data_IF_537695728556
#
_entry.id   IF_537695728556
#
_cell.length_a   1.000
_cell.length_b   1.000
_cell.length_c   1.000
_cell.angle_alpha   90.00
_cell.angle_beta   90.00
_cell.angle_gamma   90.00
#
_symmetry.space_group_name_H-M   'P 1'
#
loop_
_entity.id
_entity.type
_entity.pdbx_description
1 polymer ?
#
# COMPACT_ATOMS: atom_id res chain seq x y z
N UNK A 1 -18.49 -2.57 -3.24
CA UNK A 1 -19.00 -3.25 -4.29
C UNK A 1 -20.41 -3.26 -4.94
N UNK A 2 -20.88 -2.47 -5.35
CA UNK A 2 -22.36 -2.12 -5.60
C UNK A 2 -22.18 -0.95 -7.26
N UNK A 3 -21.21 -1.17 -8.37
CA UNK A 3 -21.61 -0.54 -8.97
C UNK A 3 -22.82 -1.12 -9.83
N UNK A 4 -23.33 -0.09 -10.31
CA UNK A 4 -25.14 -0.14 -11.00
C UNK A 4 -24.47 -0.39 -12.34
N UNK A 5 -23.90 -1.71 -13.30
CA UNK A 5 -23.79 -1.90 -14.47
C UNK A 5 -24.80 -1.69 -15.37
N UNK A 6 -24.89 -0.22 -15.57
CA UNK A 6 -25.86 -0.09 -17.01
C UNK A 6 -24.92 -0.28 -18.47
N UNK A 7 -25.78 -1.01 -19.02
CA UNK A 7 -24.45 -1.19 -20.73
C UNK A 7 -24.93 0.30 -21.07
N UNK A 8 -23.56 0.60 -21.88
CA UNK A 8 -23.28 1.29 -22.74
C UNK A 8 -22.75 1.05 -23.89
N UNK A 9 -22.56 1.29 -24.97
CA UNK A 9 -21.78 1.06 -25.99
C UNK A 9 -20.39 1.42 -25.86
N UNK A 10 -19.86 2.32 -25.48
CA UNK A 10 -18.42 2.74 -25.11
C UNK A 10 -17.85 1.15 -23.85
N UNK A 11 -18.71 0.86 -23.17
CA UNK A 11 -18.09 -0.62 -22.56
C UNK A 11 -18.71 -1.72 -23.14
N UNK A 12 -18.86 -1.76 -24.11
CA UNK A 12 -18.86 -3.27 -25.42
C UNK A 12 -17.57 -3.17 -25.92
N UNK A 13 -17.50 -2.30 -26.79
CA UNK A 13 -16.17 -2.02 -27.79
C UNK A 13 -14.78 -1.98 -27.05
N UNK A 14 -14.79 -0.98 -25.74
CA UNK A 14 -13.80 -0.64 -24.83
C UNK A 14 -13.71 0.49 -24.99
N UNK A 15 -13.06 1.33 -24.10
CA UNK A 15 -13.10 2.59 -23.40
C UNK A 15 -11.65 2.87 -22.96
N UNK A 16 -11.65 4.17 -22.42
CA UNK A 16 -10.51 4.52 -21.52
C UNK A 16 -9.76 3.69 -20.86
N UNK A 17 -10.81 3.17 -20.05
CA UNK A 17 -10.27 1.89 -19.13
C UNK A 17 -10.62 0.53 -19.33
N UNK A 18 -10.82 0.05 -20.46
CA UNK A 18 -10.83 -1.42 -20.87
C UNK A 18 -10.93 -1.22 -22.01
N UNK A 19 -9.77 -1.12 -23.10
CA UNK A 19 -9.44 -1.04 -24.36
C UNK A 19 -9.88 -2.27 -25.34
N UNK A 20 -10.76 -3.19 -24.75
CA UNK A 20 -11.29 -4.12 -25.51
C UNK A 20 -12.76 -4.61 -25.07
N UNK A 21 -13.26 -3.82 -24.01
CA UNK A 21 -14.83 -4.05 -23.90
C UNK A 21 -14.97 -5.17 -22.95
N UNK A 22 -16.26 -5.61 -23.05
CA UNK A 22 -17.25 -7.01 -22.81
C UNK A 22 -16.53 -7.43 -24.16
N UNK A 23 -16.42 -7.24 -25.22
CA UNK A 23 -16.96 -7.93 -26.49
C UNK A 23 -15.37 -9.15 -26.35
N UNK A 24 -14.00 -8.00 -26.36
CA UNK A 24 -12.94 -9.06 -25.76
C UNK A 24 -13.05 -9.99 -24.75
N UNK A 25 -13.74 -9.79 -23.58
CA UNK A 25 -13.88 -10.35 -22.62
C UNK A 25 -14.59 -11.66 -23.17
N UNK A 26 -15.48 -11.52 -23.48
CA UNK A 26 -16.21 -12.58 -24.62
C UNK A 26 -15.38 -13.40 -25.18
N UNK A 27 -14.26 -13.36 -25.88
CA UNK A 27 -13.69 -13.35 -26.73
C UNK A 27 -12.35 -14.32 -26.04
N UNK A 28 -12.16 -13.79 -25.53
CA UNK A 28 -10.89 -14.32 -24.44
C UNK A 28 -11.50 -15.71 -23.86
N UNK A 29 -13.05 -15.48 -23.28
CA UNK A 29 -13.41 -16.97 -22.72
C UNK A 29 -13.49 -18.18 -23.75
N UNK A 30 -14.22 -17.58 -24.89
CA UNK A 30 -14.40 -18.48 -25.96
C UNK A 30 -12.53 -19.16 -26.43
N UNK A 31 -11.71 -18.35 -26.35
CA UNK A 31 -10.47 -18.85 -26.70
C UNK A 31 -9.59 -19.46 -25.70
N UNK A 32 -10.00 -19.41 -24.45
CA UNK A 32 -9.75 -19.56 -23.22
C UNK A 32 -9.99 -20.96 -22.78
N UNK A 33 -10.87 -21.26 -23.64
CA UNK A 33 -12.17 -22.63 -23.95
C UNK A 33 -11.92 -23.33 -24.98
N UNK A 34 -10.46 -23.58 -25.65
CA UNK A 34 -10.10 -23.87 -26.97
C UNK A 34 -11.14 -23.51 -28.47
N UNK A 35 -12.21 -22.80 -28.29
CA UNK A 35 -12.26 -22.44 -29.73
C UNK A 35 -11.92 -20.96 -30.30
N UNK A 36 -11.10 -21.66 -31.37
CA UNK A 36 -10.25 -20.63 -31.80
C UNK A 36 -10.87 -19.81 -32.92
N UNK A 37 -12.00 -20.54 -33.60
CA UNK A 37 -12.44 -19.65 -34.89
C UNK A 37 -14.03 -19.04 -34.19
N UNK A 38 -13.83 -19.06 -32.82
CA UNK A 38 -14.77 -18.16 -31.97
C UNK A 38 -15.15 -17.00 -32.79
N UNK A 39 -16.53 -16.31 -33.33
CA UNK A 39 -16.99 -15.22 -33.68
C UNK A 39 -18.17 -14.38 -32.99
N UNK A 40 -17.97 -13.27 -32.07
CA UNK A 40 -18.78 -12.78 -31.47
C UNK A 40 -19.59 -11.48 -32.22
N UNK A 41 -20.67 -11.84 -32.42
CA UNK A 41 -21.42 -10.48 -33.33
C UNK A 41 -21.76 -9.38 -32.27
N UNK A 42 -22.57 -8.28 -32.82
CA UNK A 42 -22.96 -7.30 -32.65
C UNK A 42 -23.64 -7.57 -31.47
N UNK A 43 -23.90 -6.64 -30.63
CA UNK A 43 -25.16 -6.98 -29.50
C UNK A 43 -26.34 -6.00 -29.93
N UNK A 44 -27.54 -6.56 -29.73
CA UNK A 44 -28.50 -6.23 -30.36
C UNK A 44 -29.62 -6.00 -28.91
N UNK A 45 -30.09 -4.50 -28.70
CA UNK A 45 -31.11 -4.23 -27.57
C UNK A 45 -32.13 -4.28 -28.09
N UNK A 46 -32.72 -4.47 -27.03
CA UNK A 46 -34.55 -4.09 -27.23
C UNK A 46 -34.58 -3.52 -25.49
N UNK A 47 -35.38 -2.95 -25.78
CA UNK A 47 -36.56 -2.31 -24.65
C UNK A 47 -37.51 -2.60 -24.68
N UNK A 48 -38.59 -3.13 -23.61
CA UNK A 48 -39.25 -3.77 -23.07
C UNK A 48 -39.81 -2.61 -22.00
N UNK A 49 -41.38 -2.19 -21.80
CA UNK A 49 -41.99 -1.19 -20.92
C UNK A 49 -42.62 -2.62 -19.99
N UNK A 50 -42.52 -2.18 -18.61
CA UNK A 50 -42.72 -3.55 -17.78
C UNK A 50 -44.15 -2.93 -16.53
N UNK A 51 -44.54 -3.32 -16.40
CA UNK A 51 -45.68 -2.72 -15.30
C UNK A 51 -45.35 -3.32 -13.84
N UNK A 52 -44.40 -2.30 -13.20
CA UNK A 52 -44.50 -2.75 -11.50
C UNK A 52 -45.64 -3.18 -11.13
N UNK A 53 -45.33 -4.35 -9.84
CA UNK A 53 -46.50 -4.90 -9.21
C UNK A 53 -47.35 -3.95 -8.45
N UNK A 54 -48.36 -4.73 -8.52
CA UNK A 54 -50.12 -3.45 -8.00
C UNK A 54 -49.69 -2.62 -6.87
N UNK A 55 -48.79 -2.10 -6.27
CA UNK A 55 -47.83 -1.21 -5.56
C UNK A 55 -47.04 -0.06 -5.76
N UNK A 56 -46.19 -0.02 -7.41
CA UNK A 56 -45.27 0.92 -7.40
C UNK A 56 -45.24 1.62 -8.65
N UNK A 57 -45.97 2.55 -8.67
CA UNK A 57 -46.47 3.67 -9.64
C UNK A 57 -45.23 4.59 -10.69
N UNK A 58 -44.24 3.58 -11.06
CA UNK A 58 -43.25 3.97 -11.98
C UNK A 58 -43.06 3.14 -12.91
N UNK A 59 -43.01 3.54 -14.14
CA UNK A 59 -42.93 2.35 -15.42
C UNK A 59 -41.73 1.96 -14.90
N UNK A 60 -41.52 0.36 -15.11
CA UNK A 60 -40.24 0.13 -15.04
C UNK A 60 -39.81 -0.59 -16.75
N UNK A 61 -38.50 0.20 -17.31
CA UNK A 61 -37.56 -0.14 -18.44
C UNK A 61 -36.86 -1.43 -18.53
N UNK A 62 -37.53 -2.33 -18.97
CA UNK A 62 -36.63 -3.38 -19.05
C UNK A 62 -36.04 -3.61 -20.73
N UNK A 63 -34.72 -4.32 -20.09
CA UNK A 63 -33.85 -4.17 -20.97
C UNK A 63 -33.36 -5.48 -21.63
N UNK A 64 -33.43 -6.19 -22.70
CA UNK A 64 -32.93 -7.22 -23.29
C UNK A 64 -31.70 -6.91 -23.99
N UNK A 65 -31.17 -7.81 -23.96
CA UNK A 65 -29.70 -7.50 -24.35
C UNK A 65 -29.45 -9.14 -25.23
N UNK A 66 -29.12 -9.29 -26.52
CA UNK A 66 -28.82 -10.19 -27.52
C UNK A 66 -27.38 -10.26 -28.10
N UNK A 67 -26.59 -11.33 -27.67
CA UNK A 67 -25.16 -10.95 -28.05
C UNK A 67 -25.03 -12.52 -29.10
N UNK A 68 -25.12 -12.54 -30.55
CA UNK A 68 -24.96 -13.44 -30.90
C UNK A 68 -23.80 -13.74 -31.04
N UNK A 69 -23.40 -15.66 -31.15
CA UNK A 69 -22.18 -16.25 -30.72
C UNK A 69 -21.85 -17.24 -31.97
N UNK A 70 -21.20 -17.98 -32.61
CA UNK A 70 -20.89 -18.38 -33.51
C UNK A 70 -19.41 -19.22 -32.65
N UNK A 71 -19.66 -20.40 -31.97
CA UNK A 71 -18.99 -20.58 -30.90
C UNK A 71 -17.48 -21.37 -32.46
N UNK A 72 -17.85 -22.09 -32.89
CA UNK A 72 -17.02 -22.90 -33.81
C UNK A 72 -16.52 -24.74 -32.92
N UNK A 73 -15.52 -25.02 -33.92
CA UNK A 73 -15.32 -26.55 -33.12
C UNK A 73 -14.00 -25.81 -32.07
N UNK A 74 -13.95 -27.06 -30.91
CA UNK A 74 -13.11 -26.88 -29.73
C UNK A 74 -11.52 -27.63 -30.53
N UNK A 75 -10.61 -26.51 -30.57
CA UNK A 75 -9.37 -27.20 -30.49
C UNK A 75 -8.30 -27.73 -29.46
N UNK A 76 -7.60 -28.62 -29.87
CA UNK A 76 -6.28 -28.75 -28.81
C UNK A 76 -5.18 -28.10 -29.36
N UNK A 77 -4.25 -27.91 -28.18
CA UNK A 77 -2.88 -27.70 -28.43
C UNK A 77 -1.91 -29.18 -29.12
N UNK A 78 -1.46 -28.64 -30.36
CA UNK A 78 -0.67 -28.85 -31.43
C UNK A 78 0.98 -29.12 -31.32
N UNK A 79 1.75 -28.70 -31.90
CA UNK A 79 2.97 -28.76 -31.34
C UNK A 79 3.08 -27.04 -30.86
N UNK A 80 4.10 -27.40 -30.05
CA UNK A 80 4.25 -25.65 -29.62
C UNK A 80 6.50 -25.70 -30.20
N UNK A 81 6.54 -25.07 -30.37
CA UNK A 81 7.64 -23.71 -30.99
C UNK A 81 8.00 -22.88 -30.46
N UNK A 82 9.38 -22.81 -30.14
CA UNK A 82 10.03 -21.36 -29.73
C UNK A 82 10.57 -21.18 -30.35
N UNK A 83 10.70 -19.52 -30.90
CA UNK A 83 11.93 -18.76 -31.66
C UNK A 83 12.01 -17.79 -30.82
N UNK A 84 13.52 -17.28 -31.34
CA UNK A 84 14.16 -16.43 -30.73
C UNK A 84 14.71 -15.95 -29.64
N UNK A 85 14.26 -17.27 -28.66
CA UNK A 85 15.05 -17.60 -27.56
C UNK A 85 17.01 -17.67 -27.29
N UNK A 86 17.58 -16.65 -27.30
CA UNK A 86 18.65 -16.28 -26.76
C UNK A 86 19.53 -16.17 -25.35
N UNK A 87 18.75 -16.17 -24.84
CA UNK A 87 19.24 -16.06 -23.23
C UNK A 87 18.99 -16.85 -22.34
N UNK A 88 17.44 -17.39 -22.43
CA UNK A 88 17.09 -18.68 -21.88
C UNK A 88 16.89 -19.71 -22.80
N UNK A 89 17.35 -20.83 -21.79
CA UNK A 89 16.81 -22.12 -22.79
C UNK A 89 15.42 -22.55 -22.47
N UNK A 90 14.96 -23.18 -23.58
CA UNK A 90 13.93 -23.65 -24.00
C UNK A 90 13.54 -24.45 -22.45
N UNK A 91 14.04 -25.11 -22.11
CA UNK A 91 13.77 -26.13 -21.36
C UNK A 91 13.46 -25.23 -19.61
N UNK A 92 13.85 -24.34 -19.49
CA UNK A 92 13.04 -23.44 -18.33
C UNK A 92 11.68 -22.50 -18.80
N UNK A 93 11.81 -22.36 -20.18
CA UNK A 93 10.52 -21.35 -20.56
C UNK A 93 9.36 -22.40 -20.71
N UNK A 94 9.53 -23.37 -21.48
CA UNK A 94 8.44 -24.42 -21.65
C UNK A 94 7.36 -24.91 -20.50
N UNK A 95 7.82 -25.09 -18.74
CA UNK A 95 7.23 -25.18 -17.97
C UNK A 95 6.16 -24.01 -17.75
N UNK A 96 6.92 -22.60 -17.76
CA UNK A 96 5.85 -21.36 -17.72
C UNK A 96 4.85 -21.21 -18.36
N UNK A 97 4.33 -21.76 -19.15
CA UNK A 97 3.19 -21.81 -20.03
C UNK A 97 2.25 -22.59 -19.47
N UNK A 98 2.76 -23.84 -18.87
CA UNK A 98 1.95 -25.23 -17.92
C UNK A 98 0.64 -25.65 -19.12
N UNK A 99 1.52 -25.92 -20.54
CA UNK A 99 0.81 -26.60 -21.37
C UNK A 99 1.37 -27.86 -21.93
N UNK A 100 0.59 -28.50 -22.17
CA UNK A 100 1.04 -29.97 -22.77
C UNK A 100 0.27 -30.57 -24.06
N UNK A 101 1.15 -30.69 -25.28
CA UNK A 101 0.55 -31.40 -26.69
C UNK A 101 -0.73 -31.82 -26.01
N UNK A 102 -2.07 -32.08 -26.77
CA UNK A 102 -3.16 -32.46 -26.55
C UNK A 102 -4.25 -31.92 -25.64
N UNK A 103 -3.62 -31.14 -24.66
CA UNK A 103 -4.76 -29.96 -23.94
C UNK A 103 -5.51 -29.48 -24.69
N UNK A 104 -6.76 -28.80 -24.10
CA UNK A 104 -7.44 -27.35 -24.88
C UNK A 104 -6.64 -26.37 -25.23
N UNK A 105 -6.77 -26.19 -25.79
CA UNK A 105 -5.83 -24.28 -26.55
C UNK A 105 -6.82 -23.27 -25.22
N UNK A 106 -5.66 -23.08 -24.57
CA UNK A 106 -6.03 -22.12 -23.57
C UNK A 106 -5.12 -20.90 -23.69
N UNK A 107 -5.91 -20.26 -24.18
CA UNK A 107 -4.87 -18.67 -24.86
C UNK A 107 -4.28 -17.85 -23.45
N UNK A 108 -4.79 -17.81 -22.11
CA UNK A 108 -4.74 -17.06 -21.13
C UNK A 108 -3.81 -17.93 -20.24
N UNK A 109 -3.31 -19.40 -20.87
CA UNK A 109 -2.40 -20.20 -20.19
C UNK A 109 -0.79 -19.01 -20.56
N UNK A 110 -1.02 -18.93 -22.15
CA UNK A 110 -0.42 -18.09 -23.28
C UNK A 110 0.47 -17.27 -22.11
N UNK A 111 -0.74 -16.16 -22.25
CA UNK A 111 -0.78 -14.79 -21.57
C UNK A 111 0.26 -15.16 -20.60
N UNK A 112 -0.19 -15.83 -19.24
CA UNK A 112 0.53 -15.70 -18.17
C UNK A 112 1.64 -16.39 -18.17
N UNK A 113 1.81 -16.96 -19.35
CA UNK A 113 3.41 -17.31 -19.58
C UNK A 113 4.33 -16.94 -19.92
N UNK A 114 4.23 -15.18 -21.10
CA UNK A 114 4.63 -14.37 -21.49
C UNK A 114 4.74 -13.58 -20.57
N UNK A 115 3.66 -13.08 -19.30
CA UNK A 115 4.21 -12.15 -18.13
C UNK A 115 5.18 -12.41 -17.50
N UNK A 116 5.29 -13.75 -16.99
CA UNK A 116 6.28 -14.14 -16.17
C UNK A 116 8.11 -14.38 -16.75
N UNK A 117 7.66 -14.66 -18.07
CA UNK A 117 8.88 -14.29 -19.15
C UNK A 117 8.97 -12.94 -19.02
N UNK A 118 8.13 -11.75 -19.47
CA UNK A 118 8.58 -10.67 -18.92
C UNK A 118 8.83 -9.83 -17.70
N UNK A 119 8.43 -10.90 -16.46
CA UNK A 119 9.11 -10.61 -15.08
C UNK A 119 10.54 -10.92 -15.00
N UNK A 120 10.76 -12.04 -15.42
CA UNK A 120 12.37 -13.33 -15.46
C UNK A 120 13.24 -11.60 -16.49
N UNK A 121 12.80 -11.90 -17.87
CA UNK A 121 13.72 -11.22 -18.13
C UNK A 121 13.91 -9.66 -17.95
N UNK A 122 12.91 -9.09 -17.63
CA UNK A 122 12.93 -7.41 -16.89
C UNK A 122 14.06 -7.54 -15.39
N UNK A 123 14.12 -8.79 -14.71
CA UNK A 123 14.86 -8.74 -13.65
C UNK A 123 16.43 -9.13 -14.06
N UNK A 124 16.66 -9.37 -15.11
CA UNK A 124 18.25 -9.55 -15.63
C UNK A 124 18.27 -8.60 -16.54
N UNK A 125 17.43 -7.49 -17.24
CA UNK A 125 17.73 -6.81 -17.61
C UNK A 125 17.13 -5.60 -19.04
N UNK A 126 16.29 -7.21 -19.52
CA UNK A 126 15.76 -6.98 -21.22
C UNK A 126 14.44 -6.51 -20.70
N UNK A 127 14.53 -5.21 -20.42
CA UNK A 127 13.06 -4.06 -20.28
C UNK A 127 12.16 -4.41 -21.34
N UNK A 128 12.76 -3.86 -22.78
CA UNK A 128 11.78 -4.26 -23.85
C UNK A 128 11.67 -5.44 -24.53
N UNK A 129 11.83 -6.48 -23.56
CA UNK A 129 11.32 -7.85 -24.31
C UNK A 129 10.00 -8.11 -24.67
N UNK A 130 9.90 -8.40 -25.83
CA UNK A 130 8.34 -8.90 -26.14
C UNK A 130 8.30 -10.15 -26.44
N UNK A 131 7.34 -10.55 -26.43
CA UNK A 131 6.55 -12.06 -26.82
C UNK A 131 5.29 -11.60 -27.55
N UNK A 132 5.47 -12.90 -28.48
CA UNK A 132 4.12 -13.26 -29.49
C UNK A 132 3.93 -14.81 -29.60
N UNK A 133 2.20 -14.70 -29.63
CA UNK A 133 2.30 -16.02 -30.03
C UNK A 133 1.21 -16.26 -31.98
N UNK A 134 2.04 -16.63 -32.61
CA UNK A 134 1.48 -16.95 -33.74
C UNK A 134 0.82 -18.62 -33.78
N UNK A 135 -0.26 -18.58 -34.12
CA UNK A 135 -1.71 -19.53 -34.29
C UNK A 135 -1.26 -20.29 -35.63
N UNK A 136 -1.32 -21.39 -35.53
CA UNK A 136 -1.23 -22.22 -36.72
C UNK A 136 -3.13 -23.13 -36.76
N UNK A 137 -4.44 -23.23 -36.93
CA UNK A 137 -5.17 -24.09 -36.71
C UNK A 137 -5.06 -25.12 -37.63
N UNK A 138 -5.23 -26.17 -37.67
CA UNK A 138 -6.02 -27.20 -38.49
C UNK A 138 -6.77 -27.46 -38.26
N UNK A 139 -8.48 -27.28 -39.11
CA UNK A 139 -9.77 -27.70 -39.29
C UNK A 139 -9.98 -29.08 -39.01
N UNK A 140 -9.09 -29.86 -39.71
CA UNK A 140 -9.24 -31.21 -40.16
C UNK A 140 -8.48 -31.88 -39.04
N UNK A 141 -8.21 -31.43 -38.30
CA UNK A 141 -7.56 -32.46 -36.76
C UNK A 141 -8.06 -31.76 -35.77
N UNK A 142 -8.72 -30.72 -35.96
CA UNK A 142 -8.98 -29.56 -34.39
C UNK A 142 -7.95 -29.59 -33.64
N UNK A 143 -6.46 -29.33 -34.48
CA UNK A 143 -5.63 -29.30 -33.67
C UNK A 143 -4.81 -27.39 -34.09
N UNK A 144 -4.15 -26.90 -32.46
CA UNK A 144 -3.63 -25.78 -33.06
C UNK A 144 -2.15 -25.88 -32.47
N UNK A 145 -1.03 -25.30 -33.94
CA UNK A 145 0.29 -25.29 -33.83
C UNK A 145 0.26 -23.90 -33.05
N UNK A 146 1.29 -23.75 -32.38
CA UNK A 146 1.59 -22.25 -31.57
C UNK A 146 3.04 -22.11 -31.84
N UNK A 147 3.52 -21.13 -32.06
CA UNK A 147 5.28 -20.33 -32.39
C UNK A 147 4.95 -19.30 -31.28
N UNK A 148 5.94 -19.80 -30.37
CA UNK A 148 6.01 -18.71 -29.40
C UNK A 148 7.37 -17.86 -30.16
N UNK A 149 7.31 -16.64 -30.71
CA UNK A 149 8.12 -15.41 -31.23
C UNK A 149 8.68 -14.81 -29.33
N UNK A 150 9.97 -14.84 -29.89
CA UNK A 150 10.43 -13.74 -28.13
C UNK A 150 11.25 -13.03 -29.25
N UNK A 151 11.69 -11.85 -28.62
CA UNK A 151 12.20 -10.47 -29.14
C UNK A 151 13.15 -9.97 -27.89
N UNK A 152 14.03 -10.61 -27.42
CA UNK A 152 15.46 -10.03 -26.16
C UNK A 152 15.88 -9.06 -26.43
N UNK A 153 15.29 -8.18 -27.45
CA UNK A 153 16.09 -7.16 -27.59
C UNK A 153 17.84 -6.58 -27.11
N UNK A 154 18.17 -5.69 -26.27
CA UNK A 154 19.46 -5.45 -25.82
C UNK A 154 19.25 -5.62 -23.83
N UNK A 155 20.21 -6.01 -23.26
CA UNK A 155 20.34 -5.41 -22.06
C UNK A 155 20.54 -4.06 -21.24
N UNK A 156 19.91 -3.43 -20.97
CA UNK A 156 19.48 -2.02 -20.70
C UNK A 156 20.59 -2.35 -18.99
N UNK A 157 20.84 -1.14 -18.45
CA UNK A 157 21.75 -0.27 -17.69
C UNK A 157 20.64 0.83 -17.02
N UNK A 158 21.27 0.76 -15.58
CA UNK A 158 20.70 2.25 -15.37
C UNK A 158 21.48 3.43 -15.56
N UNK A 159 21.00 4.08 -16.25
CA UNK A 159 21.87 5.61 -16.40
C UNK A 159 21.98 6.53 -14.82
N UNK A 160 20.99 8.05 -15.36
CA UNK A 160 20.92 8.58 -14.11
C UNK A 160 19.37 8.60 -13.29
N UNK A 161 19.45 8.54 -12.26
CA UNK A 161 17.93 8.47 -11.46
C UNK A 161 17.83 10.03 -10.82
N UNK A 162 16.42 10.24 -11.36
CA UNK A 162 16.36 11.50 -11.19
C UNK A 162 15.04 11.55 -10.48
N UNK A 163 14.99 12.46 -9.86
CA UNK A 163 13.39 12.91 -8.65
C UNK A 163 12.66 13.85 -9.43
N UNK A 164 11.46 14.30 -9.36
CA UNK A 164 10.82 15.26 -9.84
C UNK A 164 9.40 15.76 -8.96
N UNK A 165 9.17 16.87 -8.88
CA UNK A 165 7.94 17.11 -8.05
C UNK A 165 8.40 16.85 -6.63
N UNK A 166 9.60 16.86 -6.35
CA UNK A 166 9.47 17.08 -4.68
C UNK A 166 10.20 18.18 -4.48
N UNK A 167 9.21 19.27 -4.25
CA UNK A 167 9.64 20.75 -3.69
C UNK A 167 10.14 21.05 -2.49
N UNK A 168 9.61 20.54 -1.89
CA UNK A 168 9.55 20.10 -0.31
C UNK A 168 10.51 19.15 0.20
N UNK A 169 10.28 18.31 -0.16
CA UNK A 169 11.13 16.90 0.25
C UNK A 169 12.48 16.73 -0.51
N UNK A 170 13.18 16.63 0.47
CA UNK A 170 14.87 16.27 0.31
C UNK A 170 15.20 14.76 -0.72
N UNK A 171 15.70 15.34 -1.75
CA UNK A 171 16.19 13.98 -2.90
C UNK A 171 16.41 13.16 -2.22
N UNK A 172 17.19 13.20 -1.21
CA UNK A 172 17.73 11.82 -0.10
C UNK A 172 16.60 11.19 0.62
N UNK A 173 15.29 11.42 1.07
CA UNK A 173 14.64 10.80 1.26
C UNK A 173 14.17 10.14 0.68
N UNK A 174 14.00 10.38 -0.78
CA UNK A 174 13.31 9.44 -1.63
C UNK A 174 14.08 8.41 -2.02
N UNK A 175 15.86 9.02 -2.48
CA UNK A 175 16.52 7.78 -2.91
C UNK A 175 17.12 7.38 -2.13
N UNK A 176 16.92 7.05 -0.60
CA UNK A 176 16.94 5.84 0.27
C UNK A 176 16.61 4.69 0.12
N UNK A 177 15.08 5.06 -0.36
CA UNK A 177 14.05 3.78 -0.87
C UNK A 177 14.07 3.19 -2.18
N UNK A 178 14.92 3.63 -2.87
CA UNK A 178 15.36 2.81 -4.21
C UNK A 178 16.30 1.85 -4.09
N UNK A 179 16.14 0.68 -4.91
CA UNK A 179 16.48 -0.55 -4.54
C UNK A 179 17.49 -1.05 -5.71
N UNK A 180 17.82 0.61 -6.24
CA UNK A 180 18.93 0.42 -7.63
C UNK A 180 20.00 1.30 -7.59
N UNK A 181 21.18 0.98 -8.18
CA UNK A 181 22.36 1.86 -7.95
C UNK A 181 22.21 2.66 -9.77
N UNK A 182 22.44 3.57 -9.93
CA UNK A 182 23.32 3.99 -11.38
C UNK A 182 24.28 3.63 -11.58
N UNK A 183 24.27 2.95 -12.53
CA UNK A 183 25.68 1.75 -13.28
C UNK A 183 25.27 0.06 -13.42
N UNK A 184 23.85 0.18 -12.06
CA UNK A 184 23.61 -1.42 -12.04
C UNK A 184 22.63 -1.62 -13.25
N UNK A 185 22.84 -3.20 -13.79
CA UNK A 185 21.83 -3.41 -14.49
C UNK A 185 20.42 -3.33 -14.17
N UNK A 186 19.44 -2.58 -15.31
CA UNK A 186 18.40 -3.08 -15.14
C UNK A 186 17.11 -3.84 -14.50
N UNK A 187 16.69 -3.68 -13.35
CA UNK A 187 16.06 -4.28 -12.67
C UNK A 187 14.22 -4.18 -12.46
N UNK A 188 13.36 -4.50 -13.23
CA UNK A 188 11.87 -4.15 -13.00
C UNK A 188 11.53 -4.57 -12.14
N UNK A 189 11.84 -5.95 -11.30
CA UNK A 189 11.67 -6.48 -9.64
C UNK A 189 12.15 -5.23 -8.63
N UNK A 190 13.25 -4.49 -8.92
CA UNK A 190 13.74 -3.61 -7.80
C UNK A 190 13.01 -2.53 -8.03
N UNK A 191 12.97 -2.04 -9.83
CA UNK A 191 12.32 -0.84 -9.55
C UNK A 191 10.52 -0.98 -9.57
N UNK A 192 9.81 -1.97 -9.43
CA UNK A 192 8.53 -2.48 -8.59
C UNK A 192 8.73 -2.14 -6.67
N UNK A 193 9.55 -3.09 -6.53
CA UNK A 193 9.62 -2.37 -5.24
C UNK A 193 10.07 -1.10 -4.67
N UNK A 194 11.33 -0.31 -5.05
CA UNK A 194 11.00 1.46 -5.22
C UNK A 194 9.62 1.69 -5.33
N UNK A 195 9.01 1.94 -6.31
CA UNK A 195 7.99 2.38 -6.40
C UNK A 195 6.76 1.90 -5.08
N UNK A 196 6.70 0.55 -5.01
CA UNK A 196 6.14 0.45 -2.99
C UNK A 196 6.56 0.96 -2.38
N UNK A 197 8.06 1.06 -2.07
CA UNK A 197 8.78 1.91 -0.77
C UNK A 197 8.31 3.37 -1.10
N UNK A 198 8.47 4.10 -2.27
CA UNK A 198 8.09 5.37 -2.07
C UNK A 198 6.68 5.65 -2.40
N UNK A 199 5.87 4.80 -2.12
CA UNK A 199 4.51 4.93 -2.28
C UNK A 199 3.99 4.63 -0.46
N UNK A 200 4.84 3.89 0.44
CA UNK A 200 4.82 3.55 1.52
C UNK A 200 5.30 4.76 2.27
N UNK A 201 6.15 5.45 2.07
CA UNK A 201 6.88 6.65 2.82
C UNK A 201 5.47 7.45 3.01
N UNK A 202 4.32 7.44 1.89
CA UNK A 202 3.11 8.51 2.13
C UNK A 202 3.36 10.06 2.00
N UNK A 203 4.35 10.48 1.85
CA UNK A 203 4.99 11.88 1.80
C UNK A 203 3.96 12.07 -0.01
N UNK A 204 4.04 11.18 -0.94
CA UNK A 204 3.44 11.40 -2.52
C UNK A 204 2.14 11.15 -2.68
N UNK A 205 1.47 11.29 -3.31
CA UNK A 205 0.66 10.57 -3.86
C UNK A 205 0.76 9.49 -4.25
N UNK A 206 -0.02 8.54 -4.50
CA UNK A 206 0.50 6.83 -4.91
C UNK A 206 0.79 7.28 -6.79
N UNK A 207 2.15 6.28 -6.87
CA UNK A 207 2.64 6.36 -8.31
C UNK A 207 1.26 5.50 -9.12
N UNK A 208 0.25 5.61 -9.56
CA UNK A 208 -0.38 5.04 -10.59
C UNK A 208 0.28 4.32 -11.97
N UNK A 209 1.76 4.68 -12.31
CA UNK A 209 2.20 3.85 -12.97
C UNK A 209 3.87 3.76 -13.14
N UNK A 210 4.11 3.44 -14.16
CA UNK A 210 5.73 3.49 -14.05
C UNK A 210 6.40 4.63 -14.18
N UNK A 211 7.91 4.81 -13.82
CA UNK A 211 8.42 6.21 -13.66
C UNK A 211 8.62 6.33 -15.58
N UNK A 212 9.35 7.40 -15.89
CA UNK A 212 9.67 7.82 -16.77
C UNK A 212 10.75 7.26 -17.48
N UNK A 213 11.07 6.43 -18.13
CA UNK A 213 12.27 5.52 -18.43
C UNK A 213 12.51 6.16 -20.25
N UNK A 214 13.68 6.71 -20.14
CA UNK A 214 14.30 7.46 -21.60
C UNK A 214 15.29 6.70 -21.55
N UNK A 215 16.07 6.79 -22.47
CA UNK A 215 17.46 6.14 -23.61
C UNK A 215 18.22 6.93 -22.58
N UNK A 216 19.43 7.43 -22.09
CA UNK A 216 20.22 7.92 -21.86
C UNK A 216 21.41 8.64 -23.13
N UNK A 217 21.11 10.07 -23.13
CA UNK A 217 22.47 10.76 -24.33
C UNK A 217 23.24 10.40 -24.22
N UNK A 218 23.70 9.47 -25.29
CA UNK A 218 24.61 9.21 -25.47
C UNK A 218 25.47 7.32 -25.59
N UNK A 219 24.32 7.08 -24.49
CA UNK A 219 24.34 5.50 -24.42
C UNK A 219 23.00 4.55 -24.59
N UNK A 220 23.15 3.90 -25.87
CA UNK A 220 21.61 3.29 -26.42
C UNK A 220 21.50 2.41 -25.09
N UNK A 221 22.36 1.76 -24.61
CA UNK A 221 22.37 0.47 -23.74
C UNK A 221 21.97 0.83 -22.19
N UNK A 222 21.75 2.77 -21.99
CA UNK A 222 21.22 3.22 -20.75
C UNK A 222 20.09 3.68 -20.86
N UNK A 223 19.39 3.51 -19.72
CA UNK A 223 18.21 4.47 -19.13
C UNK A 223 17.96 5.37 -18.53
N UNK A 224 17.81 6.67 -18.11
CA UNK A 224 17.77 7.14 -16.80
C UNK A 224 16.00 7.16 -16.90
N UNK A 225 16.42 6.91 -15.62
CA UNK A 225 14.70 6.89 -14.55
C UNK A 225 14.69 7.83 -13.79
N UNK A 226 13.18 8.46 -14.51
CA UNK A 226 12.76 10.29 -13.67
C UNK A 226 11.41 9.41 -12.67
N UNK A 227 11.67 9.35 -11.57
CA UNK A 227 10.47 9.25 -10.64
C UNK A 227 9.35 11.15 -10.81
N UNK A 228 8.83 11.04 -11.30
CA UNK A 228 7.62 12.25 -11.42
C UNK A 228 6.70 11.72 -10.05
N UNK A 229 6.88 12.50 -8.71
CA UNK A 229 6.37 12.28 -7.60
C UNK A 229 5.57 13.59 -7.35
N UNK A 230 4.46 13.35 -6.87
CA UNK A 230 3.85 14.60 -6.61
C UNK A 230 3.32 14.80 -5.15
N UNK A 231 4.03 15.91 -4.12
CA UNK A 231 4.08 15.91 -2.74
C UNK A 231 2.41 15.74 -2.67
N UNK A 232 2.35 15.22 -1.14
CA UNK A 232 0.74 15.56 -0.62
C UNK A 232 1.07 16.12 0.89
N UNK A 233 0.02 16.97 1.51
CA UNK A 233 0.88 17.27 3.07
C UNK A 233 0.28 16.26 3.95
N UNK A 234 0.79 16.06 4.38
CA UNK A 234 1.00 14.80 5.37
C UNK A 234 0.69 15.38 7.12
N UNK A 235 0.55 16.85 7.39
CA UNK A 235 0.15 17.49 8.49
C UNK A 235 -1.36 17.13 8.97
N UNK A 236 -1.07 16.39 10.15
CA UNK A 236 -1.96 16.17 10.99
C UNK A 236 -2.52 16.81 12.23
N UNK A 237 -3.71 17.36 12.08
CA UNK A 237 -4.38 18.39 13.18
C UNK A 237 -5.50 17.34 14.23
N UNK A 238 -4.96 17.26 14.81
CA UNK A 238 -6.30 16.06 16.04
C UNK A 238 -7.05 17.24 17.34
N UNK A 239 -8.45 17.36 17.30
CA UNK A 239 -8.77 18.10 18.27
C UNK A 239 -9.70 17.31 19.00
N UNK A 240 -10.43 16.76 20.09
CA UNK A 240 -10.72 16.38 20.91
C UNK A 240 -10.90 16.85 22.46
N UNK A 241 -12.20 16.17 22.46
CA UNK A 241 -12.67 15.94 24.32
C UNK A 241 -13.15 14.74 24.57
N UNK A 242 -13.15 14.33 25.94
CA UNK A 242 -14.21 13.43 25.93
C UNK A 242 -14.69 13.63 27.95
N UNK A 243 -15.38 12.25 28.33
CA UNK A 243 -15.14 12.07 29.34
C UNK A 243 -15.20 10.67 29.92
N UNK A 244 -13.96 10.32 31.37
CA UNK A 244 -13.83 9.44 31.06
C UNK A 244 -14.03 8.72 32.68
N UNK A 245 -14.12 7.63 33.49
CA UNK A 245 -14.34 7.45 34.69
C UNK A 245 -13.11 7.39 35.49
N UNK A 246 -11.65 7.17 34.80
CA UNK A 246 -10.71 7.54 35.17
C UNK A 246 -9.82 9.08 35.15
N UNK A 247 -10.28 9.02 33.88
CA UNK A 247 -9.65 10.38 33.46
C UNK A 247 -10.11 11.91 34.04
N UNK A 248 -11.53 11.59 34.02
CA UNK A 248 -12.57 12.76 34.19
C UNK A 248 -12.74 13.45 32.44
N UNK A 249 -13.20 14.65 32.64
CA UNK A 249 -13.61 15.43 31.77
C UNK A 249 -12.03 15.99 31.02
N UNK A 250 -11.50 15.65 29.93
CA UNK A 250 -10.33 16.48 29.40
C UNK A 250 -10.65 16.70 27.67
N UNK A 251 -9.65 17.68 27.59
CA UNK A 251 -9.45 18.26 26.33
C UNK A 251 -8.07 18.09 25.64
N UNK A 252 -8.04 17.17 23.98
CA UNK A 252 -6.64 17.10 23.55
C UNK A 252 -6.63 17.81 22.12
N UNK A 253 -5.24 18.45 21.95
CA UNK A 253 -5.01 18.92 21.09
C UNK A 253 -3.76 18.53 20.55
N UNK A 254 -3.57 18.07 18.91
CA UNK A 254 -2.38 17.05 18.53
C UNK A 254 -1.84 17.68 17.60
N UNK A 255 -0.72 17.91 17.08
CA UNK A 255 -0.21 17.90 15.39
C UNK A 255 1.03 17.22 15.60
N UNK A 256 0.66 16.54 14.44
CA UNK A 256 1.60 15.85 13.81
C UNK A 256 1.99 15.30 12.74
N UNK A 257 3.57 15.75 12.19
CA UNK A 257 4.01 15.78 10.46
C UNK A 257 4.91 14.68 10.48
N UNK A 258 4.71 13.77 9.65
CA UNK A 258 5.87 12.53 9.18
C UNK A 258 7.28 12.86 7.85
N UNK A 259 7.16 14.30 7.73
CA UNK A 259 8.07 14.51 6.79
C UNK A 259 8.40 16.30 7.29
N UNK A 260 8.63 16.23 8.36
CA UNK A 260 8.98 17.55 8.95
C UNK A 260 10.39 18.22 8.34
N UNK A 261 10.12 19.40 7.36
CA UNK A 261 10.92 20.26 6.96
C UNK A 261 11.19 19.41 5.75
N UNK A 262 10.68 18.14 5.57
CA UNK A 262 11.31 17.43 3.58
C UNK A 262 12.05 16.89 4.18
N UNK A 263 12.83 16.22 5.63
CA UNK A 263 13.84 15.79 6.07
C UNK A 263 13.14 14.21 5.84
N UNK A 264 11.97 13.74 6.22
CA UNK A 264 11.54 12.57 6.58
C UNK A 264 11.26 12.05 7.89
N UNK A 265 11.68 13.11 8.63
CA UNK A 265 11.77 13.06 10.26
C UNK A 265 10.03 12.41 10.63
N UNK A 266 9.18 12.48 11.48
CA UNK A 266 8.35 12.74 12.30
C UNK A 266 8.39 13.67 13.68
N UNK A 267 7.43 14.87 13.13
CA UNK A 267 7.45 15.38 14.71
C UNK A 267 6.20 15.38 15.14
N UNK A 268 6.22 15.59 16.26
CA UNK A 268 4.53 15.23 17.15
C UNK A 268 4.67 16.29 18.49
N UNK A 269 4.15 17.00 18.52
CA UNK A 269 3.25 18.09 19.74
C UNK A 269 1.98 17.29 20.07
N UNK A 270 2.05 17.18 21.46
CA UNK A 270 0.32 16.99 22.21
C UNK A 270 0.11 17.97 23.46
N UNK A 271 -0.77 17.96 23.64
CA UNK A 271 -1.38 18.48 24.81
C UNK A 271 -2.25 18.67 25.30
N UNK A 272 -2.85 17.64 26.46
CA UNK A 272 -4.30 17.26 26.98
C UNK A 272 -4.10 17.88 28.12
N UNK A 273 -5.31 18.19 28.38
CA UNK A 273 -5.83 18.71 29.62
C UNK A 273 -6.68 18.83 30.44
N UNK A 274 -6.98 18.48 31.01
CA UNK A 274 -8.30 17.61 32.12
C UNK A 274 -8.28 17.78 33.89
N UNK A 275 -9.01 17.50 34.24
CA UNK A 275 -9.68 17.57 35.61
C UNK A 275 -8.69 16.36 36.25
N UNK A 276 -8.25 15.52 35.65
CA UNK A 276 -7.04 14.55 36.54
C UNK A 276 -5.83 14.21 35.76
N UNK A 277 -5.98 14.45 34.35
CA UNK A 277 -4.99 14.28 33.26
C UNK A 277 -4.41 15.73 32.74
N UNK A 278 -3.03 15.56 32.97
CA UNK A 278 -2.51 16.79 32.17
C UNK A 278 -1.29 16.32 31.26
N UNK A 279 -1.18 16.15 30.10
CA UNK A 279 0.02 15.82 29.59
C UNK A 279 0.28 16.21 28.07
N UNK A 280 1.81 17.05 28.28
CA UNK A 280 2.07 17.57 27.10
C UNK A 280 3.44 16.92 26.93
N UNK A 281 3.42 16.91 25.33
CA UNK A 281 4.91 16.15 24.88
C UNK A 281 4.97 17.23 23.21
N UNK A 282 6.66 16.84 23.51
CA UNK A 282 7.14 16.84 21.98
C UNK A 282 8.09 15.98 21.63
N UNK A 283 7.84 15.28 20.21
CA UNK A 283 8.14 14.39 20.27
C UNK A 283 8.95 14.23 18.59
N UNK A 284 10.51 13.74 18.80
CA UNK A 284 10.79 14.19 17.50
C UNK A 284 11.40 12.89 17.34
N UNK A 285 11.28 12.25 15.97
CA UNK A 285 12.03 10.91 15.16
C UNK A 285 12.49 10.80 13.82
N UNK A 286 13.59 10.76 13.47
CA UNK A 286 14.24 10.36 12.41
C UNK A 286 14.57 8.61 12.32
N UNK A 287 13.70 8.31 11.30
CA UNK A 287 14.01 6.86 10.70
C UNK A 287 15.03 6.32 9.79
N UNK A 288 16.10 7.36 9.36
CA UNK A 288 17.50 7.29 9.12
C UNK A 288 18.50 7.75 9.71
N UNK A 289 19.04 7.88 10.96
CA UNK A 289 19.98 8.08 11.15
C UNK A 289 21.28 8.13 10.42
N UNK A 290 22.23 9.21 10.08
CA UNK A 290 23.27 8.81 9.31
C UNK A 290 23.34 8.19 8.21
N UNK A 291 22.16 8.64 7.30
CA UNK A 291 21.47 7.76 5.90
C UNK A 291 21.71 6.41 6.03
N UNK A 292 21.54 5.76 7.49
CA UNK A 292 21.52 4.38 7.88
C UNK A 292 19.48 4.16 8.33
N UNK A 293 19.67 2.78 8.45
CA UNK A 293 18.20 2.36 8.70
C UNK A 293 18.26 2.17 10.19
N UNK A 294 18.49 3.02 11.00
CA UNK A 294 19.06 3.05 12.11
C UNK A 294 17.48 4.05 12.83
N UNK A 295 16.86 4.27 13.53
CA UNK A 295 15.76 5.05 13.84
C UNK A 295 16.11 5.53 15.34
N UNK A 296 16.24 7.12 15.11
CA UNK A 296 16.87 7.78 16.66
C UNK A 296 15.21 8.71 16.89
N UNK A 297 15.44 8.87 18.42
CA UNK A 297 14.13 9.79 18.48
C UNK A 297 14.34 10.33 20.25
N UNK A 298 13.79 11.57 19.83
CA UNK A 298 13.53 12.38 21.55
C UNK A 298 12.63 12.19 21.79
N UNK A 299 11.97 12.52 23.21
CA UNK A 299 10.31 12.65 23.61
C UNK A 299 11.07 13.58 25.07
N UNK A 300 10.28 14.86 24.75
CA UNK A 300 10.06 15.76 26.14
C UNK A 300 8.94 15.71 26.48
N UNK A 301 8.18 15.34 27.76
CA UNK A 301 6.98 14.92 28.20
C UNK A 301 6.73 15.46 29.48
N UNK A 302 6.08 16.08 29.94
CA UNK A 302 5.28 16.51 30.95
C UNK A 302 3.79 16.21 31.52
N UNK A 303 3.64 15.11 32.12
CA UNK A 303 2.26 14.73 33.02
C UNK A 303 2.03 14.95 33.87
N UNK A 304 0.80 14.92 34.17
CA UNK A 304 0.32 14.98 35.44
C UNK A 304 -1.07 14.29 35.67
N UNK A 305 -0.61 13.19 36.51
CA UNK A 305 -2.33 12.38 37.18
C UNK A 305 -2.76 12.73 38.21
N UNK A 306 -3.53 12.94 38.83
CA UNK A 306 -4.81 12.87 39.93
C UNK A 306 -5.30 11.57 40.25
N UNK A 307 -5.12 10.83 41.44
CA UNK A 307 -5.67 10.02 41.70
C UNK A 307 -6.07 9.98 42.61
N UNK A 308 -7.64 9.89 42.68
CA UNK A 308 -8.54 9.88 43.47
C UNK A 308 -8.77 9.38 44.31
N UNK A 309 -9.01 9.21 46.05
CA UNK A 309 -8.97 8.00 46.81
C UNK A 309 -10.14 7.34 46.32
N UNK A 310 -9.88 6.10 47.23
CA UNK A 310 -11.08 5.24 48.03
C UNK A 310 -11.40 5.34 49.46
N UNK A 311 -12.57 4.78 49.90
CA UNK A 311 -12.35 4.64 51.33
C UNK A 311 -11.15 3.70 51.73
N UNK A 312 -10.66 5.04 53.11
CA UNK A 312 -9.25 4.05 53.47
C UNK A 312 -8.22 4.63 52.77
N UNK A 313 -8.24 5.56 51.49
CA UNK A 313 -6.73 5.40 50.73
C UNK A 313 -7.03 7.32 50.18
N UNK A 314 -5.57 7.74 50.73
CA UNK A 314 -5.74 8.96 50.41
C UNK A 314 -5.18 9.28 48.88
N UNK A 315 -5.69 10.16 48.01
CA UNK A 315 -5.65 10.73 46.95
C UNK A 315 -4.16 11.52 46.82
N UNK A 316 -3.48 10.55 45.66
CA UNK A 316 -2.44 11.91 44.94
C UNK A 316 -2.33 12.41 43.83
N UNK A 317 -1.39 13.56 43.82
CA UNK A 317 -1.22 13.42 42.34
C UNK A 317 0.45 13.26 42.15
N UNK A 318 0.67 12.50 41.06
CA UNK A 318 2.01 12.42 40.37
C UNK A 318 2.44 13.55 39.23
N UNK A 319 3.23 14.39 39.47
CA UNK A 319 3.65 14.76 38.37
C UNK A 319 4.93 14.37 37.65
N UNK A 320 5.10 14.11 36.40
CA UNK A 320 6.40 13.56 36.22
C UNK A 320 7.14 14.45 34.84
N UNK A 321 8.29 14.93 35.26
CA UNK A 321 8.88 14.98 34.08
C UNK A 321 9.71 14.56 33.20
N UNK A 322 9.95 14.61 32.06
CA UNK A 322 11.39 13.83 32.12
C UNK A 322 11.84 13.69 30.02
N UNK A 323 12.35 12.82 29.86
CA UNK A 323 13.28 13.02 28.34
C UNK A 323 13.56 11.04 28.42
N UNK A 324 12.56 11.12 27.31
CA UNK A 324 12.87 9.25 26.63
C UNK A 324 13.28 9.69 24.86
N UNK A 325 15.05 8.73 25.22
CA UNK A 325 15.56 8.38 24.06
C UNK A 325 15.33 7.15 23.89
N UNK A 326 14.90 7.09 22.23
CA UNK A 326 14.27 6.25 21.58
C UNK A 326 15.52 5.97 20.30
N UNK A 327 16.29 4.58 19.82
CA UNK A 327 16.65 4.05 19.40
C UNK A 327 16.20 2.82 18.81
N UNK A 328 16.41 2.47 17.70
CA UNK A 328 15.74 1.26 16.60
C UNK A 328 16.64 0.71 15.51
N UNK A 329 16.92 -0.71 15.44
CA UNK A 329 17.78 -0.88 14.35
C UNK A 329 17.16 -2.12 13.73
N UNK A 330 17.21 -2.11 12.54
CA UNK A 330 16.95 -3.61 11.73
C UNK A 330 17.64 -4.36 12.31
N UNK A 331 17.18 -6.02 12.39
CA UNK A 331 17.73 -6.92 12.55
C UNK A 331 17.91 -7.84 11.61
N UNK A 332 16.78 -7.64 10.65
CA UNK A 332 16.81 -7.96 9.09
C UNK A 332 15.70 -7.23 8.46
N UNK A 333 15.31 -8.39 7.05
CA UNK A 333 13.83 -7.51 6.50
C UNK A 333 12.92 -7.85 6.84
N UNK A 334 12.22 -8.50 8.40
CA UNK A 334 10.97 -7.92 8.98
C UNK A 334 11.26 -7.92 10.30
N UNK A 335 12.50 -7.90 10.52
CA UNK A 335 12.85 -7.63 12.38
C UNK A 335 13.23 -6.47 12.38
N UNK A 336 12.60 -5.51 13.78
CA UNK A 336 13.31 -4.17 14.27
C UNK A 336 13.40 -4.92 15.54
N UNK A 337 14.32 -3.79 16.60
CA UNK A 337 14.67 -4.30 17.57
C UNK A 337 14.63 -2.62 17.84
N UNK A 338 14.05 -1.92 19.30
CA UNK A 338 13.88 -0.94 19.64
C UNK A 338 14.60 -1.03 21.46
N UNK A 339 15.33 0.08 21.49
CA UNK A 339 15.69 0.23 22.82
C UNK A 339 15.04 1.83 23.30
N UNK A 340 14.98 1.87 23.99
CA UNK A 340 14.07 3.06 24.87
C UNK A 340 14.51 3.48 26.34
N UNK A 341 15.18 4.61 26.22
CA UNK A 341 16.08 5.22 27.76
C UNK A 341 15.58 6.40 28.22
N UNK A 342 14.48 5.86 29.29
CA UNK A 342 13.78 7.35 29.83
C UNK A 342 14.26 7.62 31.06
N UNK A 343 14.53 8.70 31.21
CA UNK A 343 15.04 9.77 32.56
C UNK A 343 13.91 10.24 33.14
N UNK A 344 12.98 10.37 34.21
CA UNK A 344 12.11 11.36 34.73
C UNK A 344 12.33 11.70 36.73
N UNK A 345 12.07 12.55 36.50
CA UNK A 345 11.75 13.39 37.79
C UNK A 345 10.58 13.30 38.41
N UNK A 346 9.78 12.29 39.20
CA UNK A 346 8.74 11.95 39.69
C UNK A 346 8.10 12.97 41.19
N UNK A 347 7.13 14.08 41.04
CA UNK A 347 7.25 14.92 42.35
C UNK A 347 5.33 14.44 42.84
N UNK A 348 5.50 13.51 44.23
CA UNK A 348 4.25 13.40 44.66
C UNK A 348 3.76 14.15 45.47
N UNK A 349 2.39 14.42 45.33
CA UNK A 349 2.02 15.95 46.31
C UNK A 349 0.55 15.26 46.56
N UNK A 350 0.10 15.73 47.65
CA UNK A 350 -1.41 15.43 48.51
C UNK A 350 -2.30 15.87 47.75
N UNK A 351 -3.19 15.49 47.79
CA UNK A 351 -4.72 16.15 47.33
C UNK A 351 -5.04 17.44 48.27
N UNK A 352 -5.09 18.47 48.49
CA UNK A 352 -5.45 19.32 49.32
C UNK A 352 -6.58 20.02 49.38
N UNK A 353 -7.69 19.28 48.56
CA UNK A 353 -8.86 19.09 48.03
C UNK A 353 -9.76 18.73 49.08
N UNK A 354 -10.24 18.52 50.37
CA UNK A 354 -11.23 18.11 51.25
C UNK A 354 -12.40 18.26 50.74
N UNK A 355 -12.83 19.31 49.56
CA UNK A 355 -14.02 19.72 49.24
C UNK A 355 -15.10 18.66 48.78
N UNK A 356 -14.44 17.76 48.76
CA UNK A 356 -15.65 16.61 48.29
C UNK A 356 -16.36 16.35 49.73
N UNK A 357 -17.99 15.88 49.41
CA UNK A 357 -18.85 16.48 50.93
C UNK A 357 -18.72 14.78 51.30
N UNK A 358 -18.34 13.69 50.64
CA UNK A 358 -17.97 12.26 51.53
C UNK A 358 -17.00 12.35 52.74
N UNK A 359 -16.55 13.65 53.17
CA UNK A 359 -15.43 14.07 54.00
C UNK A 359 -16.11 14.97 55.12
N UNK A 360 -17.50 15.23 54.80
CA UNK A 360 -18.02 15.87 55.50
C UNK A 360 -18.71 15.89 56.88
N UNK A 361 -19.20 14.09 56.58
CA UNK A 361 -19.88 13.73 57.81
C UNK A 361 -19.13 13.88 59.25
N UNK A 362 -19.62 14.58 59.68
CA UNK A 362 -19.67 14.77 61.50
C UNK A 362 -19.67 13.49 62.11
N UNK A 363 -20.10 12.44 61.89
CA UNK A 363 -20.12 10.96 62.20
C UNK A 363 -18.93 10.54 62.10
N UNK A 364 -18.16 10.57 61.17
CA UNK A 364 -16.79 10.01 61.09
C UNK A 364 -15.50 10.13 61.74
N UNK A 365 -15.57 9.31 62.75
CA UNK A 365 -14.43 9.54 63.51
C UNK A 365 -13.33 8.76 62.88
N UNK A 366 -12.75 9.11 62.18
CA UNK A 366 -11.28 9.01 61.42
C UNK A 366 -10.55 9.58 62.13
N UNK A 367 -9.68 9.56 63.00
CA UNK A 367 -8.40 10.28 63.33
C UNK A 367 -6.87 9.99 61.96
N UNK A 368 -6.38 11.18 62.24
CA UNK A 368 -5.10 10.42 61.43
C UNK A 368 -4.59 9.31 61.59
N UNK A 369 -4.81 8.27 60.42
CA UNK A 369 -4.27 7.22 60.87
C UNK A 369 -2.80 7.60 60.27
N UNK A 370 -2.18 7.87 60.86
CA UNK A 370 -0.37 7.45 60.71
C UNK A 370 0.03 6.29 60.17
N UNK A 371 0.20 6.12 58.74
CA UNK A 371 0.52 4.95 58.25
C UNK A 371 2.34 4.67 58.44
N UNK A 372 2.88 3.89 59.63
CA UNK A 372 3.79 4.19 59.82
C UNK A 372 4.76 3.53 58.36
N UNK A 373 4.62 2.72 57.69
CA UNK A 373 4.93 2.00 56.26
C UNK A 373 5.73 3.19 55.49
N UNK A 374 5.21 4.45 55.39
CA UNK A 374 5.45 5.47 53.94
C UNK A 374 6.93 6.20 54.87
N UNK A 375 7.77 5.42 55.48
CA UNK A 375 9.49 5.19 55.30
C UNK A 375 10.20 4.22 55.13
N UNK A 376 10.63 4.14 53.90
CA UNK A 376 11.26 3.30 53.10
C UNK A 376 12.65 4.18 52.37
N UNK A 377 13.75 3.57 53.35
CA UNK A 377 15.02 4.85 52.90
C UNK A 377 15.13 4.78 51.71
N UNK A 378 15.33 6.44 51.65
CA UNK A 378 16.64 7.09 50.67
C UNK A 378 18.06 6.80 50.68
N UNK A 379 18.30 5.48 50.35
CA UNK A 379 19.87 4.87 50.32
C UNK A 379 20.30 4.64 48.49
#
# INVERSE_FOLDING_TARGET
MGGKTTYTEDKWVGGGEDPRGDQGRLEDFYLNNGYVTARIGQPRITYTDGKSGLFKKKPVKWMKLEIPVTEGDQYRVGEIKFEGLTVLKEEFVRPLFKLKTGDVYNDSRFKKGFDKLRDIYGSIGYFQWTGGTKRKPDPELKVVDVTLSMDDDKRYYIGKIRFAGNETTRDKVIRREIYMNEGDVFNTEALKLSIRRVNQLGYFKPMEGAPDLKPSPGAEDKLDVTFKVQEQNRNQFTFGGGVSGLEGTFLNASFSTTNFLGAGETFSLSAQTGKRTKNYQLAITEPYLFDRPITAGFDLFWRKLTYLGYVNVVGYTQESKGLSLIMGFHLGKFSQIFTNYSFQVIKLGQITDLTNPIYKDPYATFGPVFDPFFFGDFG
#
